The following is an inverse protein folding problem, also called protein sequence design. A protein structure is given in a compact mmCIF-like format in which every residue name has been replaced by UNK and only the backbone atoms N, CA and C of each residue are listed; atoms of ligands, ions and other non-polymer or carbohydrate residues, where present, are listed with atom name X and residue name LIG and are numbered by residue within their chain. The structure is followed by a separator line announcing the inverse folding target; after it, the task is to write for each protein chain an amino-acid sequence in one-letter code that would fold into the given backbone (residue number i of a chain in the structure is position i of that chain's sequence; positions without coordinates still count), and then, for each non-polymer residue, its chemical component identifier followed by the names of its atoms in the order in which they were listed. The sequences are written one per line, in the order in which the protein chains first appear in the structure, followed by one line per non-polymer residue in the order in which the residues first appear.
data_IF_603531392882
#
_entry.id   IF_603531392882
#
_cell.length_a   1.000
_cell.length_b   1.000
_cell.length_c   1.000
_cell.angle_alpha   90.00
_cell.angle_beta   90.00
_cell.angle_gamma   90.00
#
_symmetry.space_group_name_H-M   'P 1'
#
loop_
_entity.id
_entity.type
_entity.pdbx_description
1 polymer ?
#
# COMPACT_ATOMS: atom_id res chain seq x y z
N UNK A 1 17.01 4.63 9.88
CA UNK A 1 16.69 3.88 9.63
C UNK A 1 15.21 3.94 8.75
N UNK A 2 15.30 3.27 7.43
CA UNK A 2 14.12 3.20 6.74
C UNK A 2 13.07 2.31 7.25
N UNK A 3 11.52 3.18 7.38
CA UNK A 3 10.42 1.97 7.66
C UNK A 3 10.33 0.91 7.24
N UNK A 4 11.19 0.43 6.24
CA UNK A 4 10.74 -0.57 5.14
C UNK A 4 12.33 -1.41 5.06
N UNK A 5 12.90 -1.37 6.11
CA UNK A 5 14.27 -2.73 6.09
C UNK A 5 13.05 -3.78 6.56
N UNK A 6 14.59 -5.07 6.04
CA UNK A 6 14.33 -5.84 6.07
C UNK A 6 13.16 -6.95 4.98
N UNK A 7 13.19 -8.06 5.10
CA UNK A 7 12.49 -9.25 4.26
C UNK A 7 11.05 -8.89 4.46
N UNK A 8 10.19 -9.31 3.07
CA UNK A 8 8.73 -10.11 3.22
C UNK A 8 8.69 -11.06 3.87
N UNK A 9 7.50 -11.82 4.09
CA UNK A 9 7.03 -13.26 4.26
C UNK A 9 7.53 -14.13 3.59
N UNK A 10 7.86 -14.06 2.15
CA UNK A 10 8.75 -14.65 1.14
C UNK A 10 9.91 -14.72 1.17
N UNK A 11 10.59 -13.76 1.94
CA UNK A 11 12.38 -13.75 2.48
C UNK A 11 12.73 -12.67 1.27
N UNK A 12 12.09 -11.75 0.10
CA UNK A 12 12.45 -10.94 -0.66
C UNK A 12 12.58 -9.82 0.11
N UNK A 13 13.56 -8.53 -0.10
CA UNK A 13 13.56 -7.65 0.27
C UNK A 13 12.43 -6.63 0.28
N UNK A 14 12.08 -6.12 1.05
CA UNK A 14 10.54 -4.97 1.07
C UNK A 14 10.70 -3.60 0.63
N UNK A 15 12.09 -3.43 -0.06
CA UNK A 15 12.84 -2.41 -0.50
C UNK A 15 12.20 -2.74 -1.92
N UNK A 16 12.04 -3.84 -1.78
CA UNK A 16 11.56 -4.02 -3.81
C UNK A 16 10.53 -3.88 -3.76
N UNK A 17 9.66 -3.74 -3.15
CA UNK A 17 8.00 -3.27 -2.92
C UNK A 17 7.69 -1.88 -3.08
N UNK A 18 8.67 -1.37 -2.38
CA UNK A 18 8.67 0.10 -2.18
C UNK A 18 9.16 0.46 -3.14
N UNK A 19 10.19 0.24 -4.03
CA UNK A 19 11.01 0.77 -5.34
C UNK A 19 9.69 0.91 -6.05
N UNK A 20 9.11 -0.49 -6.42
CA UNK A 20 8.10 -0.61 -7.36
C UNK A 20 6.92 0.48 -7.12
N UNK A 21 6.01 0.71 -6.13
CA UNK A 21 5.76 1.38 -5.62
C UNK A 21 5.55 2.69 -6.26
N UNK A 22 6.84 3.58 -5.58
CA UNK A 22 7.39 4.75 -5.97
C UNK A 22 7.37 4.72 -7.77
N UNK A 23 7.56 3.87 -8.33
CA UNK A 23 7.79 4.04 -9.65
C UNK A 23 6.46 3.87 -10.55
N UNK A 24 5.61 3.46 -9.75
CA UNK A 24 4.13 3.80 -11.02
C UNK A 24 3.49 5.01 -11.18
N UNK A 25 2.61 5.13 -12.00
CA UNK A 25 2.26 5.83 -12.32
C UNK A 25 1.13 6.30 -11.42
N UNK A 26 0.60 7.29 -11.36
CA UNK A 26 -0.98 7.68 -10.48
C UNK A 26 -2.24 6.70 -10.55
N UNK A 27 -1.99 6.18 -11.78
CA UNK A 27 -3.15 5.39 -12.26
C UNK A 27 -3.16 4.29 -11.46
N UNK A 28 -1.87 3.99 -11.66
CA UNK A 28 -1.22 2.36 -11.66
C UNK A 28 -1.11 2.02 -9.77
N UNK A 29 -0.77 3.29 -8.89
CA UNK A 29 -0.54 3.65 -7.80
C UNK A 29 -2.04 3.68 -7.25
N UNK A 30 -2.87 4.14 -7.85
CA UNK A 30 -4.28 4.26 -7.32
C UNK A 30 -5.25 2.64 -7.32
N UNK A 31 -4.89 2.21 -8.51
CA UNK A 31 -5.36 0.48 -8.45
C UNK A 31 -5.03 -0.68 -7.64
N UNK A 32 -3.68 -0.22 -7.30
CA UNK A 32 -3.19 -1.10 -6.20
C UNK A 32 -3.32 -0.38 -4.88
N UNK A 33 -3.25 0.63 -4.50
CA UNK A 33 -3.68 1.43 -3.26
C UNK A 33 -4.94 0.86 -2.67
N UNK A 34 -6.18 0.78 -4.01
CA UNK A 34 -7.24 0.22 -3.51
C UNK A 34 -7.23 -1.31 -3.65
N UNK A 35 -6.44 -1.95 -3.86
CA UNK A 35 -6.39 -3.30 -3.97
C UNK A 35 -5.85 -3.91 -2.53
N UNK A 36 -4.70 -3.10 -2.27
CA UNK A 36 -4.00 -3.50 -0.91
C UNK A 36 -4.93 -2.87 0.55
N UNK A 37 -5.48 -1.78 0.22
CA UNK A 37 -6.79 -1.25 1.19
C UNK A 37 -7.50 -2.69 1.63
N UNK A 38 -8.40 -3.19 0.35
CA UNK A 38 -9.31 -4.60 0.49
C UNK A 38 -8.64 -5.71 0.94
N UNK A 39 -7.20 -5.92 0.53
CA UNK A 39 -6.59 -7.12 0.95
C UNK A 39 -6.02 -6.48 2.36
N UNK A 40 -5.25 -6.03 2.86
CA UNK A 40 -5.15 -5.27 4.55
C UNK A 40 -6.56 -6.03 5.19
N UNK A 41 -7.61 -5.39 5.07
CA UNK A 41 -9.00 -5.94 5.75
C UNK A 41 -9.44 -6.75 5.44
N UNK A 42 -9.31 -8.09 4.32
CA UNK A 42 -9.30 -9.02 4.26
C UNK A 42 -8.83 -10.33 4.88
N UNK A 43 -7.87 -9.26 5.19
CA UNK A 43 -5.92 -10.26 6.11
C UNK A 43 -6.07 -9.92 7.19
N UNK A 44 -7.28 -9.18 8.15
CA UNK A 44 -7.64 -8.91 9.02
C UNK A 44 -7.14 -9.88 10.84
N UNK A 45 -7.63 -11.33 10.06
CA UNK A 45 -7.52 -12.02 10.93
C UNK A 45 -5.67 -12.80 11.06
N UNK A 46 -4.91 -12.26 10.22
CA UNK A 46 -3.54 -12.49 10.43
C UNK A 46 -2.80 -11.24 10.23
N UNK A 47 -2.36 -10.66 12.07
CA UNK A 47 -1.26 -9.29 11.94
C UNK A 47 -0.40 -9.57 10.96
N UNK A 48 0.27 -10.75 10.84
CA UNK A 48 1.17 -11.18 10.31
C UNK A 48 1.43 -10.51 8.39
N UNK A 49 0.17 -10.62 7.96
CA UNK A 49 -0.01 -10.26 6.81
C UNK A 49 1.04 -9.12 5.89
N UNK A 50 1.76 -9.64 4.54
CA UNK A 50 2.55 -8.38 4.45
C UNK A 50 1.64 -7.18 3.75
N UNK A 51 0.60 -7.66 3.37
CA UNK A 51 -0.83 -6.56 3.42
C UNK A 51 -1.07 -5.22 3.77
N UNK A 52 -0.34 -5.44 5.34
CA UNK A 52 -0.44 -4.94 5.92
C UNK A 52 0.63 -3.81 6.00
N UNK A 53 2.10 -4.10 5.73
CA UNK A 53 2.99 -2.62 5.48
C UNK A 53 2.50 -2.16 3.99
N UNK A 54 1.99 -3.84 2.67
CA UNK A 54 2.31 -2.97 1.55
C UNK A 54 1.13 -1.55 1.60
N UNK A 55 -0.01 -1.86 2.12
CA UNK A 55 -0.52 -0.86 2.52
C UNK A 55 -0.40 0.72 3.17
N UNK A 56 0.42 0.44 4.15
CA UNK A 56 1.39 1.61 4.83
C UNK A 56 2.31 2.24 3.51
N UNK A 57 2.81 1.02 2.38
CA UNK A 57 3.84 1.74 1.25
C UNK A 57 2.99 2.77 0.31
N UNK A 58 1.64 2.04 0.22
CA UNK A 58 0.45 2.97 -0.99
C UNK A 58 0.52 4.37 -0.09
N UNK A 59 0.48 4.50 1.25
CA UNK A 59 -0.10 5.71 2.13
C UNK A 59 1.01 7.08 1.53
N UNK A 60 2.42 6.51 2.52
CA UNK A 60 3.26 7.08 1.96
C UNK A 60 3.95 7.71 0.81
N UNK A 61 3.61 6.55 -0.50
CA UNK A 61 3.69 7.14 -1.38
C UNK A 61 2.79 8.42 -1.74
N UNK A 62 1.27 8.15 -1.73
CA UNK A 62 0.48 9.25 -1.83
C UNK A 62 0.52 10.63 -0.97
N UNK A 63 1.37 10.53 0.75
CA UNK A 63 1.55 11.11 1.09
C UNK A 63 2.62 12.43 0.68
N UNK A 64 3.97 11.99 -0.08
CA UNK A 64 4.80 12.31 -0.71
C UNK A 64 4.12 12.72 -2.53
N UNK A 65 3.30 12.20 -3.26
CA UNK A 65 2.22 12.92 -4.10
C UNK A 65 2.19 14.24 -4.30
N UNK A 66 0.94 13.77 -2.91
CA UNK A 66 -0.40 14.95 -2.83
C UNK A 66 -0.64 14.98 -1.64
N UNK A 67 0.29 14.92 -0.72
CA UNK A 67 -0.66 14.76 0.77
C UNK A 67 -1.38 14.15 0.85
N UNK A 68 -1.87 12.66 0.38
CA UNK A 68 -2.61 11.06 0.50
C UNK A 68 -3.78 11.50 0.03
N UNK A 69 -4.35 12.31 -0.69
CA UNK A 69 -5.23 12.76 -1.58
C UNK A 69 -5.79 11.87 -2.27
N UNK A 70 -4.95 11.03 -2.98
CA UNK A 70 -4.74 9.55 -3.82
C UNK A 70 -5.52 8.48 -2.88
N UNK A 71 -4.84 8.49 -2.07
CA UNK A 71 -4.97 7.57 -0.96
C UNK A 71 -6.60 7.63 -0.37
N UNK A 72 -6.79 8.80 -0.16
CA UNK A 72 -8.28 9.00 0.52
C UNK A 72 -8.74 8.65 -0.50
N UNK A 73 -9.07 9.43 -1.59
CA UNK A 73 -10.28 8.66 -2.72
C UNK A 73 -10.19 7.32 -3.06
N UNK A 74 -8.51 6.47 -3.08
CA UNK A 74 -9.23 5.18 -2.81
C UNK A 74 -9.72 4.42 -2.03
N UNK A 75 -9.30 4.82 -0.40
CA UNK A 75 -10.04 4.34 1.12
C UNK A 75 -11.75 4.71 0.34
N UNK A 76 -12.28 5.74 0.17
CA UNK A 76 -14.01 6.41 -0.15
C UNK A 76 -14.45 4.83 -1.21
N UNK A 77 -13.48 4.64 -2.26
CA UNK A 77 -13.78 4.02 -3.27
C UNK A 77 -14.04 2.70 -2.58
N UNK A 78 -13.04 2.26 -1.68
CA UNK A 78 -13.50 0.62 -1.44
C UNK A 78 -14.19 0.39 -0.32
N UNK A 79 -14.45 1.41 0.84
CA UNK A 79 -15.11 0.93 1.56
C UNK A 79 -16.58 1.61 1.36
N UNK A 80 -16.84 2.45 0.86
CA UNK A 80 -18.20 2.99 0.19
C UNK A 80 -18.86 2.29 -0.68
N UNK A 81 -18.31 1.90 -1.18
CA UNK A 81 -19.07 1.05 -2.77
C UNK A 81 -19.75 1.86 -3.87
N UNK A 82 -18.96 2.77 -4.26
CA UNK A 82 -19.54 3.95 -4.99
C UNK A 82 -19.19 3.22 -6.96
#
# INVERSE_FOLDING_TARGET
MNKYEGKDNYGKPKMEYVGTINNMSDEELFNETKSKIWLSAYANNNPRSDYHWHVDVCYDAWKERNDGEGYKKAYDEVVKGL
#
